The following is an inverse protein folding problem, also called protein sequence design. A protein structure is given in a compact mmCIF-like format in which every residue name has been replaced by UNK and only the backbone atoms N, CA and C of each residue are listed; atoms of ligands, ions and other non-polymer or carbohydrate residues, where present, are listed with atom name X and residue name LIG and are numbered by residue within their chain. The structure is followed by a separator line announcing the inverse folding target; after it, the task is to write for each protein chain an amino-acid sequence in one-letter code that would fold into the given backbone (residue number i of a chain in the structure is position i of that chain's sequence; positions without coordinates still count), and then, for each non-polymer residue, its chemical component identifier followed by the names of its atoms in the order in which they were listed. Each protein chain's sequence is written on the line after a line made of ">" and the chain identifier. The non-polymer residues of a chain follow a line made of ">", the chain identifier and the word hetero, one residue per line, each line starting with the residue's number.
data_IF_447092520954
#
_entry.id   IF_447092520954
#
_cell.length_a   1.000
_cell.length_b   1.000
_cell.length_c   1.000
_cell.angle_alpha   90.00
_cell.angle_beta   90.00
_cell.angle_gamma   90.00
#
_symmetry.space_group_name_H-M   'P 1'
#
loop_
_entity.id
_entity.type
_entity.pdbx_description
1 polymer ?
#
# COMPACT_ATOMS: atom_id res chain seq x y z
N UNK A 1 3.93 24.11 -14.98
CA UNK A 1 4.84 23.35 -15.32
C UNK A 1 4.39 21.78 -14.28
N UNK A 2 2.81 20.37 -14.98
CA UNK A 2 2.82 20.09 -13.69
C UNK A 2 4.23 18.52 -14.03
N UNK A 3 4.71 18.23 -12.95
CA UNK A 3 5.32 17.06 -13.25
C UNK A 3 5.13 15.82 -12.66
N UNK A 4 4.51 14.97 -13.93
CA UNK A 4 4.00 13.77 -13.47
C UNK A 4 4.26 13.00 -12.22
N UNK A 5 4.86 13.05 -11.15
CA UNK A 5 5.04 12.00 -10.39
C UNK A 5 4.65 10.81 -10.44
N UNK A 6 5.37 9.49 -11.06
CA UNK A 6 4.81 8.54 -10.99
C UNK A 6 5.06 7.58 -9.35
N UNK A 7 4.24 7.26 -8.46
CA UNK A 7 4.49 6.21 -7.49
C UNK A 7 3.83 5.04 -7.46
N UNK A 8 4.63 4.21 -7.00
CA UNK A 8 3.34 2.48 -7.22
C UNK A 8 3.03 2.61 -5.61
N UNK A 9 3.01 3.54 -4.80
CA UNK A 9 2.08 3.40 -3.56
C UNK A 9 1.03 4.40 -3.57
N UNK A 10 -0.07 3.78 -3.21
CA UNK A 10 -0.84 4.74 -3.69
C UNK A 10 -0.66 6.08 -2.16
N UNK A 11 -0.53 5.70 -1.20
CA UNK A 11 -0.68 6.19 -0.26
C UNK A 11 0.36 7.32 -0.31
N UNK A 12 1.52 7.18 -0.98
CA UNK A 12 2.36 8.36 -1.84
C UNK A 12 1.47 8.96 -2.80
N UNK A 13 1.47 8.62 -3.43
CA UNK A 13 0.50 9.68 -4.61
C UNK A 13 -0.71 10.71 -3.62
N UNK A 14 -1.35 9.95 -3.21
CA UNK A 14 -2.27 10.54 -2.30
C UNK A 14 -1.62 11.55 -1.35
N UNK A 15 -0.72 11.20 -0.68
CA UNK A 15 0.15 12.51 -0.05
C UNK A 15 0.25 13.68 -0.81
N UNK A 16 1.11 13.21 -1.90
CA UNK A 16 1.77 14.21 -3.68
C UNK A 16 0.39 14.93 -3.63
N UNK A 17 -0.82 14.32 -4.10
CA UNK A 17 -1.85 15.15 -4.62
C UNK A 17 -2.64 16.34 -3.53
N UNK A 18 -2.27 15.45 -2.36
CA UNK A 18 -2.85 16.82 -1.33
C UNK A 18 -1.88 18.14 -0.71
N UNK A 19 -0.84 18.07 -1.36
CA UNK A 19 0.20 18.88 -1.10
C UNK A 19 0.51 19.79 -2.34
N UNK A 20 -0.59 19.10 -3.09
CA UNK A 20 -0.34 20.17 -4.84
C UNK A 20 -1.99 21.39 -4.61
N UNK A 21 -2.73 20.65 -3.56
CA UNK A 21 -3.68 21.44 -2.77
C UNK A 21 -4.05 21.34 -1.72
N UNK A 22 -3.39 22.50 -0.96
CA UNK A 22 -3.00 22.61 0.20
C UNK A 22 -4.82 23.30 1.02
N UNK A 23 -5.13 23.63 0.39
CA UNK A 23 -6.61 23.70 1.00
C UNK A 23 -7.74 22.92 0.79
N UNK A 24 -7.30 21.52 0.95
CA UNK A 24 -8.25 20.24 0.89
C UNK A 24 -7.80 18.97 1.75
N UNK A 25 -8.55 19.23 2.85
CA UNK A 25 -8.54 18.30 3.39
C UNK A 25 -8.37 16.70 3.39
N UNK A 26 -9.34 16.73 2.39
CA UNK A 26 -9.32 15.26 0.90
C UNK A 26 -9.22 15.63 0.28
N UNK A 27 -9.23 14.64 -0.27
CA UNK A 27 -9.20 14.44 -2.48
C UNK A 27 -10.66 13.95 -2.32
N UNK A 28 -11.12 14.84 -3.72
CA UNK A 28 -12.39 13.84 -4.15
C UNK A 28 -12.25 12.23 -4.98
N UNK A 29 -13.33 11.75 -4.53
CA UNK A 29 -13.20 10.56 -4.85
C UNK A 29 -11.95 9.24 -4.16
N UNK A 30 -11.89 10.25 -3.31
CA UNK A 30 -10.52 9.24 -2.39
C UNK A 30 -11.07 9.51 -1.08
N UNK A 31 -11.16 8.18 -0.76
CA UNK A 31 -10.96 7.98 1.04
C UNK A 31 -9.47 7.37 1.81
N UNK A 32 -8.79 8.04 2.59
CA UNK A 32 -7.87 7.39 3.03
C UNK A 32 -8.21 7.68 4.26
N UNK A 33 -7.30 6.26 5.09
CA UNK A 33 -7.72 6.00 6.59
C UNK A 33 -6.11 5.22 7.18
N UNK A 34 -5.76 5.65 8.35
CA UNK A 34 -4.28 5.10 8.82
C UNK A 34 -5.31 4.12 9.99
N UNK A 35 -4.33 3.08 9.98
CA UNK A 35 -4.65 2.30 11.15
C UNK A 35 -2.91 1.08 11.88
N UNK A 36 -3.33 0.61 12.62
CA UNK A 36 -2.25 0.07 13.22
C UNK A 36 -2.78 -1.90 12.98
N UNK A 37 -2.46 -2.35 12.66
CA UNK A 37 -1.96 -3.60 12.50
C UNK A 37 -0.94 -5.00 13.51
N UNK A 38 -1.19 -5.23 14.40
CA UNK A 38 -0.25 -5.82 15.28
C UNK A 38 0.88 -5.14 15.57
N UNK A 39 0.44 -4.14 15.94
CA UNK A 39 1.80 -3.11 16.04
C UNK A 39 2.33 -2.43 14.80
N UNK A 40 2.13 -2.90 13.50
CA UNK A 40 2.25 -2.01 12.38
C UNK A 40 1.22 -1.24 11.81
N UNK A 41 2.05 0.17 11.55
CA UNK A 41 1.22 1.13 10.74
C UNK A 41 0.86 0.60 9.17
N UNK A 42 -0.20 0.76 8.71
CA UNK A 42 -1.12 0.58 7.50
C UNK A 42 -1.56 1.67 6.97
N UNK A 43 -1.67 2.41 5.71
CA UNK A 43 -1.91 3.09 5.01
C UNK A 43 -3.48 2.51 4.18
N UNK A 44 -4.78 2.81 4.32
CA UNK A 44 -5.66 2.26 3.20
C UNK A 44 -5.87 3.46 2.69
N UNK A 45 -5.96 3.28 1.03
CA UNK A 45 -6.27 4.01 0.38
C UNK A 45 -7.38 3.60 -0.51
N UNK A 46 -8.34 4.31 -0.62
CA UNK A 46 -9.95 3.69 -1.46
C UNK A 46 -9.74 5.01 -2.50
N UNK A 47 -9.73 4.36 -4.00
CA UNK A 47 -10.23 5.16 -5.06
C UNK A 47 -11.69 4.84 -5.47
N UNK A 48 -12.52 5.80 -5.10
CA UNK A 48 -13.84 5.19 -4.89
C UNK A 48 -14.91 5.56 -6.92
N UNK A 49 -14.31 6.64 -7.83
CA UNK A 49 -14.59 6.96 -9.01
C UNK A 49 -13.55 7.80 -9.76
N UNK A 50 -14.08 7.83 -10.69
CA UNK A 50 -12.96 8.43 -12.16
C UNK A 50 -12.27 9.38 -11.68
N UNK A 51 -12.95 10.64 -10.67
CA UNK A 51 -12.43 11.35 -9.94
C UNK A 51 -11.25 10.92 -9.28
N UNK A 52 -11.07 10.49 -8.35
CA UNK A 52 -10.18 10.00 -7.41
C UNK A 52 -8.84 9.28 -8.76
N UNK A 53 -9.35 8.19 -9.46
CA UNK A 53 -8.73 7.95 -10.09
C UNK A 53 -7.24 8.63 -11.11
N UNK A 54 -8.22 9.90 -11.66
CA UNK A 54 -7.47 10.47 -12.31
C UNK A 54 -6.50 11.77 -11.24
N UNK A 55 -7.09 12.04 -10.23
CA UNK A 55 -5.86 12.38 -9.01
C UNK A 55 -4.61 11.60 -8.80
N UNK A 56 -4.90 10.53 -8.68
CA UNK A 56 -3.85 9.71 -8.42
C UNK A 56 -3.14 8.59 -9.14
N UNK A 57 -3.74 9.10 -9.99
CA UNK A 57 -3.23 8.31 -11.34
C UNK A 57 -3.34 6.46 -11.57
N UNK A 58 -4.21 6.33 -10.74
CA UNK A 58 -4.34 4.94 -10.19
C UNK A 58 -5.65 4.48 -10.48
N UNK A 59 -5.85 3.14 -10.75
CA UNK A 59 -7.65 2.34 -11.06
C UNK A 59 -8.66 2.92 -9.83
N UNK A 60 -9.45 2.59 -9.81
CA UNK A 60 -10.60 2.29 -9.05
C UNK A 60 -10.02 1.56 -8.28
N UNK A 61 -10.14 1.29 -6.70
CA UNK A 61 -9.85 0.13 -5.89
C UNK A 61 -9.61 0.69 -4.33
N UNK A 62 -8.44 -0.82 -3.86
CA UNK A 62 -8.39 -0.53 -2.78
C UNK A 62 -6.37 -0.53 -2.69
N UNK A 63 -6.45 0.04 -1.78
CA UNK A 63 -4.86 0.14 -1.97
C UNK A 63 -4.20 -0.08 -0.46
N UNK A 64 -3.52 -1.08 -0.03
CA UNK A 64 -3.41 -1.25 1.42
C UNK A 64 -1.43 -0.84 1.15
N UNK A 65 -1.34 -0.11 2.34
CA UNK A 65 0.64 0.07 2.69
C UNK A 65 0.80 -0.10 3.87
N UNK A 66 1.65 -1.71 4.08
CA UNK A 66 1.90 -1.67 5.15
C UNK A 66 3.54 -1.35 5.40
N UNK A 67 3.54 -0.62 6.71
CA UNK A 67 5.28 -0.33 7.12
C UNK A 67 5.67 -1.37 7.82
N UNK A 68 6.62 -1.94 6.94
CA UNK A 68 8.28 -2.56 7.87
C UNK A 68 9.40 -2.32 8.28
N UNK A 69 9.83 -2.45 9.63
CA UNK A 69 11.30 -1.95 9.56
C UNK A 69 12.13 -2.54 8.51
N UNK A 70 12.94 -1.84 7.93
CA UNK A 70 13.45 -2.12 7.15
C UNK A 70 14.75 -3.03 7.11
N UNK A 71 14.86 -3.67 8.55
CA UNK A 71 15.48 -5.06 8.55
C UNK A 71 14.67 -5.19 9.64
N UNK A 72 14.37 -6.76 9.22
CA UNK A 72 13.29 -8.29 9.68
C UNK A 72 14.29 -9.23 10.30
N UNK A 73 14.65 -9.63 11.15
CA UNK A 73 14.46 -11.30 11.19
C UNK A 73 13.64 -11.85 11.61
N UNK A 74 13.57 -12.87 10.71
CA UNK A 74 12.93 -13.85 10.93
C UNK A 74 12.85 -14.60 12.19
N UNK A 75 13.88 -14.48 13.08
CA UNK A 75 14.00 -14.81 14.48
C UNK A 75 13.80 -13.89 15.25
N UNK A 76 13.62 -12.77 15.24
CA UNK A 76 12.85 -11.60 15.72
C UNK A 76 11.51 -11.37 16.47
N UNK A 77 11.57 -10.95 17.19
CA UNK A 77 9.99 -10.70 17.90
C UNK A 77 8.78 -10.26 17.28
N UNK A 78 9.33 -9.45 16.52
CA UNK A 78 8.26 -8.50 15.05
C UNK A 78 7.83 -9.12 14.12
N UNK A 79 8.72 -10.59 13.84
CA UNK A 79 8.31 -11.62 12.59
C UNK A 79 6.93 -12.11 12.68
N UNK A 80 6.33 -12.49 14.14
CA UNK A 80 4.95 -13.24 14.07
C UNK A 80 4.03 -12.18 13.56
N UNK A 81 4.87 -10.73 14.08
CA UNK A 81 3.10 -10.19 14.08
C UNK A 81 3.15 -9.36 12.39
N UNK A 82 4.12 -9.27 12.04
CA UNK A 82 4.64 -8.71 10.29
C UNK A 82 3.98 -9.70 9.39
N UNK A 83 4.13 -11.13 10.18
CA UNK A 83 3.24 -11.87 8.97
C UNK A 83 1.49 -12.41 8.91
N UNK A 84 1.06 -12.01 10.53
CA UNK A 84 0.01 -11.64 10.61
C UNK A 84 -0.73 -10.44 9.95
N UNK A 85 0.05 -9.06 10.33
CA UNK A 85 -0.66 -8.17 9.29
C UNK A 85 -0.65 -8.52 7.88
N UNK A 86 0.35 -8.51 7.13
CA UNK A 86 0.27 -8.90 6.19
C UNK A 86 -0.84 -10.31 5.34
N UNK A 87 -0.71 -11.74 6.15
CA UNK A 87 -1.98 -12.05 6.61
C UNK A 87 -3.71 -11.52 6.27
N UNK A 88 -3.45 -10.51 7.19
CA UNK A 88 -4.90 -10.03 7.32
C UNK A 88 -5.54 -8.78 6.24
N UNK A 89 -4.11 -8.30 5.22
CA UNK A 89 -4.31 -7.16 4.38
C UNK A 89 -4.70 -8.14 3.25
N UNK A 90 -3.90 -9.11 3.08
CA UNK A 90 -4.56 -10.30 1.62
C UNK A 90 -5.99 -10.49 2.10
N UNK A 91 -6.22 -11.27 3.48
CA UNK A 91 -7.65 -11.50 3.43
C UNK A 91 -8.53 -10.10 3.31
N UNK A 92 -8.39 -9.08 3.10
CA UNK A 92 -9.00 -8.43 2.67
C UNK A 92 -8.85 -7.80 1.27
N UNK A 93 -7.71 -8.61 0.67
CA UNK A 93 -7.83 -8.02 -0.78
C UNK A 93 -8.33 -9.41 -1.29
N UNK A 94 -8.64 -10.44 -1.04
CA UNK A 94 -8.79 -11.58 -1.79
C UNK A 94 -10.45 -11.37 -1.91
N UNK A 95 -11.11 -12.41 -2.87
CA UNK A 95 -12.46 -12.56 -2.07
C UNK A 95 -13.03 -13.56 -1.57
N UNK A 96 -14.43 -13.89 -0.78
CA UNK A 96 -14.56 -14.64 0.20
C UNK A 96 -14.46 -16.16 -0.38
N UNK A 97 -14.89 -16.50 -1.71
CA UNK A 97 -13.96 -17.76 -2.10
C UNK A 97 -13.46 -17.78 -2.91
N UNK A 98 -12.41 -18.44 -3.21
CA UNK A 98 -11.15 -18.68 -4.09
C UNK A 98 -10.67 -19.93 -4.22
N UNK A 99 -10.65 -20.64 -5.58
CA UNK A 99 -10.17 -21.61 -5.86
C UNK A 99 -8.79 -22.15 -6.48
N UNK A 100 -8.32 -20.64 -6.75
CA UNK A 100 -6.75 -21.06 -6.54
C UNK A 100 -5.80 -19.05 -7.01
N UNK A 101 -5.01 -18.97 -6.32
CA UNK A 101 -4.63 -18.05 -6.46
C UNK A 101 -2.67 -17.76 -6.96
N UNK A 102 -2.55 -16.87 -8.15
CA UNK A 102 -1.35 -16.64 -8.25
C UNK A 102 -0.15 -16.18 -7.40
N UNK A 103 0.43 -16.33 -6.59
CA UNK A 103 1.85 -15.19 -6.12
C UNK A 103 2.76 -14.91 -6.82
N UNK A 104 2.56 -13.69 -7.34
CA UNK A 104 4.42 -13.28 -8.02
C UNK A 104 4.86 -12.09 -6.69
N UNK A 105 6.05 -12.42 -6.62
CA UNK A 105 6.88 -11.85 -5.43
C UNK A 105 7.81 -11.00 -6.34
N UNK A 106 7.74 -9.45 -6.03
CA UNK A 106 8.03 -8.53 -7.53
C UNK A 106 9.51 -8.08 -6.36
N UNK A 107 10.98 -7.63 -6.79
CA UNK A 107 11.87 -7.54 -5.78
C UNK A 107 13.14 -7.29 -6.96
N UNK A 108 13.65 -6.38 -6.33
CA UNK A 108 15.39 -6.20 -7.10
C UNK A 108 16.00 -6.78 -6.16
N UNK A 109 17.30 -7.84 -6.98
CA UNK A 109 17.93 -8.39 -6.12
C UNK A 109 19.51 -7.93 -5.85
N UNK A 110 19.60 -6.31 -6.40
CA UNK A 110 20.72 -5.50 -6.19
C UNK A 110 20.63 -4.51 -5.22
N UNK A 111 19.51 -4.63 -4.52
CA UNK A 111 18.86 -3.45 -3.53
C UNK A 111 18.62 -4.32 -2.29
N UNK A 112 19.05 -4.70 -1.40
CA UNK A 112 18.75 -5.58 -0.04
C UNK A 112 17.37 -5.47 0.40
N UNK A 113 16.82 -3.89 0.79
CA UNK A 113 14.91 -4.07 0.93
C UNK A 113 14.22 -4.89 0.13
N UNK A 114 14.57 -4.93 -1.35
CA UNK A 114 13.74 -5.11 -2.24
C UNK A 114 13.82 -6.43 -2.84
N UNK A 115 15.31 -7.25 -2.16
CA UNK A 115 15.44 -8.56 -2.58
C UNK A 115 14.46 -9.58 -2.52
N UNK A 116 13.90 -9.12 -1.40
CA UNK A 116 13.18 -10.19 -0.44
C UNK A 116 11.69 -11.10 -1.39
N UNK A 117 11.58 -10.26 -2.28
CA UNK A 117 10.68 -10.58 -3.35
C UNK A 117 11.06 -11.38 -4.55
N UNK A 118 12.57 -11.40 -4.55
CA UNK A 118 12.79 -11.92 -5.67
C UNK A 118 13.77 -13.21 -5.06
N UNK A 119 13.85 -13.39 -3.99
CA UNK A 119 14.51 -14.65 -3.25
C UNK A 119 13.31 -16.04 -3.01
#
# INVERSE_FOLDING_TARGET
>A
MSINVRTDLASEAHRIALAKAPELSELQGVSAQNEMLYGFSVSAVQILDNTGAEALSKPIGKYYTLELPSIMDRGGDNFPGAAKAVAELLRRCLPSKINSALIAALGNPDITPDALGSL
#
